data_IF_950702297669
#
_entry.id   IF_950702297669
#
_cell.length_a   1.000
_cell.length_b   1.000
_cell.length_c   1.000
_cell.angle_alpha   90.00
_cell.angle_beta   90.00
_cell.angle_gamma   90.00
#
_symmetry.space_group_name_H-M   'P 1'
#
loop_
_entity.id
_entity.type
_entity.pdbx_description
1 polymer ?
#
# COMPACT_ATOMS: atom_id res chain seq x y z
N UNK A 1 -4.32 11.96 11.64
CA UNK A 1 -2.54 12.67 11.88
C UNK A 1 -2.37 12.08 10.78
N UNK A 2 -1.71 12.85 9.95
CA UNK A 2 -0.48 12.65 9.04
C UNK A 2 0.73 11.84 9.74
N UNK A 3 1.95 11.17 8.77
CA UNK A 3 2.97 11.09 9.09
C UNK A 3 3.72 12.45 8.93
N UNK A 4 4.98 12.17 9.76
CA UNK A 4 5.96 13.41 9.90
C UNK A 4 7.07 12.69 8.86
N UNK A 5 7.60 13.62 8.31
CA UNK A 5 7.91 13.94 6.91
C UNK A 5 9.64 12.88 6.74
N UNK A 6 10.02 12.80 8.21
CA UNK A 6 11.53 11.95 8.41
C UNK A 6 10.72 10.48 8.88
N UNK A 7 9.78 10.47 8.74
CA UNK A 7 9.11 8.59 8.74
C UNK A 7 8.71 8.58 7.50
N UNK A 8 8.09 9.57 6.72
CA UNK A 8 7.92 9.42 5.25
C UNK A 8 9.16 9.01 4.22
N UNK A 9 10.67 10.17 4.74
CA UNK A 9 11.54 9.74 4.10
C UNK A 9 12.57 8.53 4.32
N UNK A 10 12.43 7.71 5.66
CA UNK A 10 13.05 6.63 5.91
C UNK A 10 12.31 5.59 5.13
N UNK A 11 10.94 5.65 4.92
CA UNK A 11 10.17 4.46 4.63
C UNK A 11 10.07 4.44 3.22
N UNK A 12 10.06 5.65 2.60
CA UNK A 12 10.28 5.81 0.90
C UNK A 12 11.62 4.88 0.47
N UNK A 13 13.03 4.61 1.06
CA UNK A 13 13.67 4.03 0.82
C UNK A 13 13.78 2.69 1.01
N UNK A 14 12.68 2.19 1.88
CA UNK A 14 12.98 0.62 2.37
C UNK A 14 11.53 0.42 1.45
N UNK A 15 12.08 -0.91 0.88
CA UNK A 15 11.52 -1.91 -0.17
C UNK A 15 10.11 -2.52 0.72
N UNK A 16 8.63 -2.87 0.47
CA UNK A 16 7.93 -3.61 0.79
C UNK A 16 8.35 -5.07 0.63
N UNK A 17 9.32 -5.60 0.35
CA UNK A 17 10.20 -7.20 0.59
C UNK A 17 11.10 -6.54 1.65
N UNK A 18 11.53 -5.75 2.26
CA UNK A 18 12.25 -5.43 3.26
C UNK A 18 11.00 -5.57 4.71
N UNK A 19 10.31 -5.01 4.41
CA UNK A 19 9.30 -4.82 5.41
C UNK A 19 8.71 -6.03 6.05
N UNK A 20 8.30 -6.59 5.14
CA UNK A 20 7.67 -8.27 5.39
C UNK A 20 8.48 -8.98 5.85
N UNK A 21 9.80 -9.13 5.59
CA UNK A 21 11.15 -9.57 6.21
C UNK A 21 10.76 -9.45 7.78
N UNK A 22 10.93 -8.49 8.08
CA UNK A 22 11.07 -7.89 9.08
C UNK A 22 9.97 -8.22 10.26
N UNK A 23 8.71 -7.92 9.56
CA UNK A 23 7.80 -8.26 9.97
C UNK A 23 7.13 -9.49 10.39
N UNK A 24 7.75 -10.18 9.24
CA UNK A 24 7.87 -11.84 9.66
C UNK A 24 8.70 -12.49 10.63
N UNK A 25 9.89 -11.52 11.36
CA UNK A 25 10.79 -12.13 12.48
C UNK A 25 10.16 -11.36 13.60
N UNK A 26 8.98 -10.66 13.71
CA UNK A 26 7.93 -10.43 14.30
C UNK A 26 6.92 -11.06 14.51
N UNK A 27 6.52 -12.12 13.92
CA UNK A 27 5.34 -12.45 14.16
C UNK A 27 4.66 -12.61 13.01
N UNK A 28 4.40 -11.29 12.43
CA UNK A 28 3.61 -10.99 11.69
C UNK A 28 3.40 -11.68 10.35
N UNK A 29 2.88 -12.69 9.43
CA UNK A 29 2.83 -12.90 8.26
C UNK A 29 1.39 -12.27 7.05
N UNK A 30 0.92 -11.95 7.41
CA UNK A 30 -0.39 -11.57 6.57
C UNK A 30 -0.37 -9.87 6.70
N UNK A 31 0.59 -9.40 6.05
CA UNK A 31 0.77 -7.80 5.97
C UNK A 31 0.96 -7.52 4.67
N UNK A 32 1.14 -7.94 3.49
CA UNK A 32 0.74 -7.71 2.00
C UNK A 32 -0.52 -8.06 1.62
N UNK A 33 -0.80 -6.82 1.14
CA UNK A 33 -2.37 -6.88 0.52
C UNK A 33 -2.12 -7.53 -0.68
N UNK A 34 -3.26 -8.94 -0.75
CA UNK A 34 -3.32 -9.36 -2.38
C UNK A 34 -3.70 -8.63 -3.04
N UNK A 35 -3.71 -9.22 -4.53
CA UNK A 35 -4.11 -8.01 -5.45
C UNK A 35 -3.67 -6.48 -6.00
N UNK A 36 -3.12 -6.20 -4.90
CA UNK A 36 -2.75 -4.76 -4.89
C UNK A 36 -1.98 -4.44 -6.37
N UNK A 37 -1.68 -4.24 -7.31
CA UNK A 37 -0.86 -4.17 -8.24
C UNK A 37 -0.49 -2.83 -8.62
N UNK A 38 0.40 -2.17 -9.23
CA UNK A 38 0.27 -0.82 -9.77
C UNK A 38 -0.53 -0.77 -10.89
N UNK A 39 -0.77 0.06 -11.39
CA UNK A 39 -1.70 0.01 -12.49
C UNK A 39 -1.35 0.22 -13.74
N UNK A 40 0.51 1.04 -13.45
CA UNK A 40 1.02 1.16 -14.25
C UNK A 40 2.75 0.92 -13.63
N UNK A 41 3.37 0.40 -14.88
CA UNK A 41 4.63 0.31 -14.52
C UNK A 41 5.43 1.90 -13.91
N UNK A 42 6.37 1.49 -12.58
CA UNK A 42 7.46 2.67 -12.25
C UNK A 42 6.83 3.80 -11.92
N UNK A 43 5.32 3.23 -11.14
CA UNK A 43 4.80 4.22 -9.92
C UNK A 43 6.22 4.23 -8.80
N UNK A 44 6.13 5.55 -8.56
CA UNK A 44 7.25 5.83 -7.32
C UNK A 44 6.51 5.23 -6.06
N UNK A 45 7.55 4.77 -4.82
CA UNK A 45 7.60 4.46 -3.69
C UNK A 45 6.67 5.46 -2.67
N UNK A 46 5.21 5.30 -2.33
CA UNK A 46 4.59 5.83 -1.36
C UNK A 46 4.51 5.35 -0.17
N UNK A 47 4.38 6.40 0.83
CA UNK A 47 3.96 6.25 2.31
C UNK A 47 3.26 6.86 2.88
N UNK A 48 1.91 6.18 3.81
CA UNK A 48 0.99 6.93 3.63
C UNK A 48 0.08 6.58 5.22
N UNK A 49 -0.61 6.77 6.11
CA UNK A 49 -1.40 6.19 7.15
C UNK A 49 -3.24 5.89 5.97
N UNK A 50 -3.26 4.89 6.37
CA UNK A 50 -5.01 4.04 5.88
C UNK A 50 -5.77 4.81 6.40
N UNK A 51 -6.66 5.64 5.08
CA UNK A 51 -7.98 5.83 4.97
C UNK A 51 -8.68 4.83 4.37
N UNK A 52 -9.20 3.98 5.66
CA UNK A 52 -9.97 3.11 5.36
C UNK A 52 -11.39 2.78 4.30
N UNK A 53 -12.03 2.50 3.24
CA UNK A 53 -12.82 2.42 2.75
C UNK A 53 -13.50 0.90 2.81
N UNK A 54 -15.14 0.55 3.28
CA UNK A 54 -15.41 -0.54 3.21
C UNK A 54 -16.86 -0.72 2.61
N UNK A 55 -16.50 -1.31 1.82
CA UNK A 55 -18.12 -2.37 0.51
C UNK A 55 -18.34 -3.60 1.60
N UNK A 56 -19.42 -4.16 0.70
CA UNK A 56 -20.00 -5.11 1.21
C UNK A 56 -20.66 -5.69 0.13
N UNK A 57 -21.10 -7.10 -0.20
CA UNK A 57 -21.89 -7.13 -1.05
C UNK A 57 -22.87 -6.60 -1.86
N UNK A 58 -23.40 -6.69 -3.04
CA UNK A 58 -24.46 -5.64 -3.39
C UNK A 58 -25.98 -6.17 -2.89
N UNK A 59 -27.05 -5.27 -2.15
CA UNK A 59 -27.96 -5.24 -2.18
C UNK A 59 -28.73 -4.46 -2.74
N UNK A 60 -29.68 -4.78 -3.24
CA UNK A 60 -30.29 -4.52 -4.59
C UNK A 60 -30.93 -3.05 -4.44
N UNK A 61 -31.73 -3.35 -3.00
CA UNK A 61 -32.60 -2.04 -2.59
C UNK A 61 -31.81 -0.61 -1.78
N UNK A 62 -30.25 -1.04 -1.81
CA UNK A 62 -29.46 -0.16 -0.98
C UNK A 62 -27.89 0.45 -2.39
N UNK A 63 -28.10 -0.30 -3.30
CA UNK A 63 -26.95 -0.41 -3.97
C UNK A 63 -27.36 0.00 -5.66
N UNK A 64 -28.38 1.35 -5.33
CA UNK A 64 -28.58 2.08 -6.64
C UNK A 64 -28.02 3.17 -6.91
N UNK A 65 -28.06 4.01 -8.25
CA UNK A 65 -27.42 5.02 -8.67
C UNK A 65 -27.95 6.80 -7.24
N UNK A 66 -29.11 6.28 -6.84
CA UNK A 66 -29.53 7.09 -5.90
C UNK A 66 -28.52 7.41 -4.54
N UNK A 67 -28.30 6.24 -4.44
CA UNK A 67 -26.75 6.00 -2.94
C UNK A 67 -25.74 6.76 -3.18
N UNK A 68 -25.59 7.16 -4.34
CA UNK A 68 -23.97 7.70 -4.28
C UNK A 68 -24.57 9.13 -3.91
N UNK A 69 -25.50 9.98 -3.76
CA UNK A 69 -25.85 11.46 -2.63
C UNK A 69 -26.16 10.85 -2.00
N UNK A 70 -25.95 9.85 -1.28
CA UNK A 70 -26.74 9.62 0.45
C UNK A 70 -25.49 10.10 1.66
N UNK A 71 -25.64 10.35 2.12
CA UNK A 71 -25.02 10.97 3.61
C UNK A 71 -24.09 10.07 3.69
N UNK A 72 -23.72 8.14 3.93
CA UNK A 72 -22.96 7.54 3.67
C UNK A 72 -22.32 7.05 2.19
N UNK A 73 -21.67 7.45 1.37
CA UNK A 73 -21.56 6.94 0.23
C UNK A 73 -20.03 7.51 -0.16
N UNK A 74 -19.68 6.90 -1.13
CA UNK A 74 -18.09 6.90 -1.04
C UNK A 74 -17.41 8.50 -1.46
N UNK A 75 -18.59 9.31 -1.89
CA UNK A 75 -18.43 10.95 -2.12
C UNK A 75 -18.35 11.56 -1.01
N UNK A 76 -18.88 11.00 -0.17
CA UNK A 76 -18.77 12.11 1.53
C UNK A 76 -17.52 11.18 2.21
N UNK A 77 -16.95 10.08 2.18
CA UNK A 77 -15.94 9.74 1.91
C UNK A 77 -14.69 10.15 1.78
N UNK A 78 -14.81 10.79 0.23
CA UNK A 78 -13.46 11.16 -0.46
C UNK A 78 -13.84 12.60 0.31
N UNK A 79 -14.43 13.62 0.33
CA UNK A 79 -14.33 14.45 0.85
C UNK A 79 -13.90 14.54 2.23
N UNK A 80 -13.72 13.73 3.03
CA UNK A 80 -13.63 13.77 4.36
C UNK A 80 -11.89 13.42 4.51
N UNK A 81 -11.22 12.64 3.51
CA UNK A 81 -9.87 12.13 3.14
C UNK A 81 -8.67 13.25 3.16
N UNK A 82 -7.94 13.06 4.44
CA UNK A 82 -7.34 14.02 4.55
C UNK A 82 -5.76 14.25 3.66
N UNK A 83 -5.16 15.26 3.34
CA UNK A 83 -3.69 15.46 2.28
C UNK A 83 -2.84 14.30 3.03
N UNK A 84 -2.59 13.28 2.48
CA UNK A 84 -0.70 13.00 2.05
C UNK A 84 -2.06 11.28 3.14
N UNK A 85 -2.82 10.96 3.16
CA UNK A 85 -3.41 9.84 3.31
C UNK A 85 -3.18 8.42 2.44
N UNK A 86 -3.13 7.65 2.73
CA UNK A 86 -3.04 6.50 1.53
C UNK A 86 -5.15 5.82 1.56
N UNK A 87 -5.58 6.24 0.85
CA UNK A 87 -7.29 5.36 0.03
C UNK A 87 -6.93 3.63 0.29
N UNK A 88 -7.30 3.24 1.25
CA UNK A 88 -7.47 1.67 1.39
C UNK A 88 -8.79 0.96 0.93
N UNK A 89 -9.46 0.29 0.52
CA UNK A 89 -10.05 0.11 0.32
C UNK A 89 -10.58 -1.17 -0.13
N UNK A 90 -11.62 -1.87 0.94
CA UNK A 90 -12.34 -3.25 1.11
C UNK A 90 -13.07 -3.57 -0.01
N UNK A 91 -12.56 -3.99 -1.72
CA UNK A 91 -13.82 -4.19 -2.78
C UNK A 91 -13.97 -6.07 -2.39
N UNK A 92 -13.65 -6.50 -1.10
CA UNK A 92 -14.04 -8.00 -1.29
C UNK A 92 -13.22 -8.94 -2.61
N UNK A 93 -12.51 -8.24 -2.87
CA UNK A 93 -11.83 -9.01 -4.21
C UNK A 93 -12.46 -8.93 -5.31
N UNK A 94 -13.95 -7.96 -5.78
CA UNK A 94 -14.67 -7.81 -6.80
C UNK A 94 -13.89 -7.32 -7.70
N UNK A 95 -14.29 -8.34 -8.97
CA UNK A 95 -13.60 -7.50 -10.47
C UNK A 95 -14.08 -7.10 -11.80
N UNK A 96 -15.53 -7.48 -11.54
CA UNK A 96 -16.63 -7.72 -12.18
C UNK A 96 -16.90 -5.74 -12.25
N UNK A 97 -16.74 -5.01 -11.19
CA UNK A 97 -17.54 -3.72 -10.69
C UNK A 97 -16.12 -2.92 -10.68
N UNK A 98 -16.12 -1.91 -11.19
CA UNK A 98 -15.32 -0.52 -10.99
C UNK A 98 -15.42 -0.03 -9.50
N UNK A 99 -14.78 0.22 -8.76
CA UNK A 99 -14.89 1.18 -7.42
C UNK A 99 -15.16 2.54 -7.74
N UNK A 100 -14.28 3.18 -8.27
CA UNK A 100 -13.82 4.63 -8.46
C UNK A 100 -13.41 4.54 -9.95
N UNK A 101 -14.60 5.65 -10.47
CA UNK A 101 -13.52 5.70 -11.88
C UNK A 101 -12.78 7.20 -11.83
N UNK A 102 -13.03 7.81 -13.27
CA UNK A 102 -11.81 8.86 -13.10
C UNK A 102 -12.58 10.31 -12.59
N UNK A 103 -14.01 10.46 -12.60
CA UNK A 103 -13.94 11.81 -11.50
C UNK A 103 -13.74 11.68 -10.01
N UNK A 104 -14.22 10.61 -10.06
CA UNK A 104 -13.54 10.17 -8.10
C UNK A 104 -12.17 10.10 -7.87
N UNK A 105 -10.91 9.61 -8.53
CA UNK A 105 -9.96 9.74 -8.56
C UNK A 105 -8.96 11.16 -8.76
N UNK A 106 -9.72 11.94 -9.59
CA UNK A 106 -9.26 13.61 -9.99
C UNK A 106 -9.95 13.89 -8.58
N UNK A 107 -10.66 14.03 -7.61
CA UNK A 107 -11.31 14.61 -6.57
C UNK A 107 -10.40 14.39 -5.81
N UNK A 108 -10.03 12.73 -5.51
CA UNK A 108 -9.26 12.32 -4.60
C UNK A 108 -7.60 13.03 -4.85
N UNK A 109 -7.33 13.28 -6.29
CA UNK A 109 -6.01 14.14 -6.41
C UNK A 109 -5.83 15.05 -6.09
N UNK A 110 -6.95 15.57 -5.89
CA UNK A 110 -7.25 17.53 -5.55
C UNK A 110 -7.37 17.69 -4.06
N UNK A 111 -7.58 16.05 -3.48
CA UNK A 111 -7.13 16.62 -1.97
C UNK A 111 -6.12 16.24 -1.79
N UNK A 112 -4.89 15.73 -2.56
CA UNK A 112 -3.19 15.46 -2.00
C UNK A 112 -3.91 14.08 -1.05
N UNK A 113 -4.68 12.92 -1.57
CA UNK A 113 -4.64 11.87 -1.39
C UNK A 113 -3.49 11.34 -1.91
N UNK A 114 -2.68 10.78 -1.42
CA UNK A 114 -0.87 9.92 -1.90
C UNK A 114 -1.50 9.06 -3.02
N UNK A 115 -2.04 7.88 -2.49
CA UNK A 115 -2.68 6.94 -3.24
C UNK A 115 -4.17 6.32 -3.49
N UNK A 116 -4.73 5.48 -4.20
CA UNK A 116 -5.69 4.71 -4.03
C UNK A 116 -5.00 3.04 -4.00
N UNK A 117 -5.36 2.38 -3.18
CA UNK A 117 -5.28 0.70 -3.30
C UNK A 117 -6.80 0.34 -3.14
N UNK A 118 -6.82 -0.99 -3.74
CA UNK A 118 -7.90 -1.86 -3.54
C UNK A 118 -7.67 -3.16 -3.66
N UNK A 119 -8.06 -4.17 -3.10
CA UNK A 119 -8.33 -5.45 -3.44
C UNK A 119 -9.36 -5.66 -5.28
N UNK A 120 -10.26 -4.68 -5.09
CA UNK A 120 -10.90 -4.84 -6.27
C UNK A 120 -10.20 -4.43 -7.84
N UNK A 121 -11.32 -3.81 -8.50
CA UNK A 121 -10.93 -3.19 -9.94
C UNK A 121 -11.26 -1.36 -10.01
N UNK A 122 -10.71 -0.59 -10.80
CA UNK A 122 -11.07 0.66 -11.09
C UNK A 122 -12.08 0.47 -12.17
N UNK A 123 -12.97 1.88 -12.86
CA UNK A 123 -13.60 1.66 -14.37
C UNK A 123 -12.73 3.34 -14.79
N UNK A 124 -13.39 3.05 -16.37
CA UNK A 124 -12.60 4.42 -16.70
C UNK A 124 -10.91 4.20 -16.66
N UNK A 125 -10.34 3.45 -17.18
CA UNK A 125 -8.60 3.13 -16.56
C UNK A 125 -8.10 4.06 -17.61
N UNK A 126 -8.37 4.74 -18.55
CA UNK A 126 -7.58 5.92 -19.27
C UNK A 126 -7.82 7.15 -18.45
N UNK A 127 -8.85 7.67 -17.90
CA UNK A 127 -9.55 8.99 -17.20
C UNK A 127 -8.64 8.71 -16.26
N UNK A 128 -8.69 7.58 -15.54
CA UNK A 128 -7.72 7.38 -13.94
C UNK A 128 -6.41 7.38 -14.34
N UNK A 129 -5.81 7.15 -15.13
CA UNK A 129 -4.36 6.76 -15.50
C UNK A 129 -3.85 8.98 -15.70
N UNK A 130 -5.27 9.72 -16.36
CA UNK A 130 -5.22 10.75 -16.55
C UNK A 130 -4.96 11.86 -15.69
N UNK A 131 -5.74 11.36 -14.24
CA UNK A 131 -5.49 11.94 -13.45
C UNK A 131 -4.46 12.12 -12.56
N UNK A 132 -3.55 11.73 -12.72
CA UNK A 132 -2.23 11.29 -11.94
C UNK A 132 -1.70 10.85 -10.62
N UNK A 133 -3.46 10.20 -9.71
CA UNK A 133 -3.59 9.60 -8.67
C UNK A 133 -2.65 8.24 -8.94
N UNK A 134 -1.75 8.03 -8.11
CA UNK A 134 -0.82 6.53 -8.34
C UNK A 134 -2.12 5.75 -7.38
N UNK A 135 -2.33 4.23 -8.25
CA UNK A 135 -3.43 3.50 -7.81
C UNK A 135 -2.38 1.79 -8.16
N UNK A 136 -3.30 1.03 -6.79
CA UNK A 136 -2.57 -0.03 -7.09
C UNK A 136 -3.97 -1.08 -6.56
N UNK A 137 -4.36 -1.91 -7.72
CA UNK A 137 -5.69 -2.61 -8.05
C UNK A 137 -4.99 -3.85 -9.01
N UNK A 138 -6.59 -4.36 -9.11
CA UNK A 138 -6.56 -5.84 -9.64
C UNK A 138 -6.83 -5.77 -11.26
N UNK A 139 -6.91 -4.12 -11.55
CA UNK A 139 -6.95 -4.03 -13.22
C UNK A 139 -8.58 -3.02 -13.26
N UNK A 140 -9.10 -3.33 -14.26
CA UNK A 140 -10.55 -2.60 -14.84
C UNK A 140 -11.62 -3.26 -14.99
N UNK A 141 -12.85 -2.41 -15.02
CA UNK A 141 -13.72 -3.03 -15.23
C UNK A 141 -14.96 -1.97 -15.27
N UNK A 142 -15.91 -2.26 -16.65
CA UNK A 142 -16.64 -0.97 -17.46
C UNK A 142 -17.95 -0.72 -16.21
N UNK A 143 -18.47 -1.91 -15.49
CA UNK A 143 -19.93 -1.81 -14.50
C UNK A 143 -19.30 -0.77 -13.51
N UNK A 144 -20.50 -0.32 -12.73
CA UNK A 144 -20.39 0.65 -11.63
C UNK A 144 -20.12 -0.22 -9.97
N UNK A 145 -19.64 0.41 -8.98
CA UNK A 145 -19.51 -0.77 -8.33
C UNK A 145 -20.94 -1.17 -7.63
N UNK A 146 -22.41 0.01 -7.77
CA UNK A 146 -23.31 -0.30 -7.27
C UNK A 146 -24.15 -1.71 -8.03
N UNK A 147 -23.51 -2.37 -8.95
CA UNK A 147 -23.93 -3.65 -10.26
C UNK A 147 -23.44 -4.86 -9.04
N UNK A 148 -22.18 -4.59 -8.18
CA UNK A 148 -21.82 -5.59 -7.30
C UNK A 148 -21.39 -5.60 -5.72
N UNK A 149 -21.79 -4.21 -5.88
CA UNK A 149 -20.94 -3.75 -4.57
C UNK A 149 -22.18 -2.62 -3.52
N UNK A 150 -21.92 -3.00 -2.13
CA UNK A 150 -22.81 -1.92 -1.41
C UNK A 150 -22.08 -0.95 -0.54
N UNK A 151 -21.26 0.06 -0.71
CA UNK A 151 -20.58 1.30 0.25
C UNK A 151 -21.46 1.47 1.17
N UNK A 152 -20.25 1.18 2.66
CA UNK A 152 -21.32 0.90 4.09
C UNK A 152 -20.24 1.74 5.22
N UNK A 153 -19.83 2.19 4.89
CA UNK A 153 -18.89 2.78 6.02
C UNK A 153 -17.06 3.15 5.47
N UNK A 154 -16.99 4.48 6.19
CA UNK A 154 -15.29 4.58 5.92
C UNK A 154 -14.76 4.67 7.43
N UNK A 155 -13.51 4.59 7.37
CA UNK A 155 -13.00 5.09 9.06
C UNK A 155 -13.08 3.46 10.08
N UNK A 156 -13.17 2.53 9.47
CA UNK A 156 -13.64 1.36 10.05
C UNK A 156 -12.43 0.20 9.54
N UNK A 157 -12.25 -0.60 10.56
CA UNK A 157 -11.30 -1.95 9.86
C UNK A 157 -11.84 -2.98 9.10
N UNK A 158 -11.11 -2.83 7.74
CA UNK A 158 -11.88 -3.28 7.03
C UNK A 158 -10.33 -4.64 6.71
N UNK A 159 -11.07 -5.51 5.56
CA UNK A 159 -10.29 -7.09 5.04
C UNK A 159 -9.97 -7.21 3.76
N UNK A 160 -9.08 -5.39 3.12
CA UNK A 160 -8.43 -5.21 2.22
C UNK A 160 -7.44 -6.31 1.45
N UNK A 161 -7.51 -7.43 0.23
CA UNK A 161 -6.60 -7.94 0.08
C UNK A 161 -6.51 -9.27 0.71
N UNK A 162 -7.18 -9.73 1.86
CA UNK A 162 -7.38 -10.45 2.96
C UNK A 162 -6.50 -10.27 4.42
N UNK A 163 -6.17 -8.77 4.19
CA UNK A 163 -5.50 -8.47 5.59
C UNK A 163 -6.01 -7.46 6.07
N UNK A 164 -6.29 -7.53 7.46
CA UNK A 164 -6.64 -6.90 8.54
C UNK A 164 -6.30 -5.07 8.42
N UNK A 165 -6.95 -4.29 8.28
CA UNK A 165 -6.26 -3.17 8.12
C UNK A 165 -7.12 -2.08 8.75
N UNK A 166 -6.33 -1.26 9.78
CA UNK A 166 -6.94 -0.73 10.66
C UNK A 166 -6.99 0.98 10.45
N UNK A 167 -7.64 1.88 10.39
CA UNK A 167 -7.68 3.48 10.33
C UNK A 167 -6.44 3.59 10.86
N UNK A 168 -5.32 4.36 10.16
CA UNK A 168 -4.12 4.81 11.09
C UNK A 168 -3.03 3.80 10.35
N UNK A 169 -3.17 2.60 10.32
CA UNK A 169 -1.85 1.70 10.26
C UNK A 169 -1.13 2.22 9.42
N UNK A 170 -0.03 1.92 8.92
CA UNK A 170 1.26 2.75 7.95
C UNK A 170 0.76 1.84 6.90
N UNK A 171 0.83 2.34 5.45
CA UNK A 171 1.11 1.42 4.32
C UNK A 171 1.79 2.46 3.57
N UNK A 172 2.91 1.27 3.22
CA UNK A 172 4.14 1.28 1.73
C UNK A 172 3.49 0.70 0.62
N UNK A 173 3.97 1.36 -0.28
CA UNK A 173 3.80 0.76 -1.87
C UNK A 173 4.64 0.80 -2.58
N UNK A 174 4.97 -0.14 -3.46
CA UNK A 174 6.05 -0.25 -4.76
C UNK A 174 5.72 -0.81 -5.83
N UNK A 175 6.61 -1.53 -6.37
CA UNK A 175 6.40 -2.60 -7.52
C UNK A 175 5.52 -4.11 -7.47
N UNK A 176 5.87 -4.26 -5.95
CA UNK A 176 6.01 -5.92 -5.38
C UNK A 176 3.93 -5.93 -4.92
N UNK A 177 3.35 -4.30 -4.66
CA UNK A 177 2.55 -4.03 -3.90
C UNK A 177 2.10 -3.35 -3.05
N UNK A 178 1.29 -3.88 -2.04
CA UNK A 178 1.09 -2.67 -1.03
C UNK A 178 1.36 -3.71 0.75
N UNK A 179 2.37 -3.06 1.79
CA UNK A 179 2.25 -4.06 2.55
C UNK A 179 1.45 -3.27 3.74
N UNK A 180 1.13 -3.32 4.68
CA UNK A 180 0.53 -3.18 6.12
C UNK A 180 1.73 -3.05 6.87
N UNK A 181 2.23 -1.70 7.92
CA UNK A 181 2.69 -1.85 8.82
C UNK A 181 1.79 -1.39 9.90
N UNK A 182 1.25 -2.16 11.20
CA UNK A 182 0.33 -1.77 12.50
C UNK A 182 1.16 -0.82 12.92
N UNK A 183 0.37 0.29 13.43
CA UNK A 183 0.64 1.60 13.96
C UNK A 183 1.59 1.53 15.35
N UNK A 184 1.72 0.27 16.23
CA UNK A 184 2.59 0.08 17.05
C UNK A 184 4.10 -0.22 16.71
N UNK A 185 4.25 -0.87 15.50
CA UNK A 185 5.30 -1.55 15.12
C UNK A 185 6.42 -0.75 14.04
N UNK A 186 5.48 0.62 13.88
CA UNK A 186 5.84 2.09 13.20
C UNK A 186 7.62 2.06 13.68
N UNK A 187 7.77 1.89 14.95
CA UNK A 187 8.85 2.82 15.12
C UNK A 187 10.07 1.50 15.39
N UNK A 188 9.99 0.11 15.12
CA UNK A 188 10.72 -1.28 14.93
C UNK A 188 11.01 -1.24 13.62
N UNK A 189 10.03 -0.77 12.97
CA UNK A 189 10.35 -0.62 11.06
C UNK A 189 11.46 0.39 11.46
N UNK A 190 11.12 1.76 11.38
CA UNK A 190 11.97 2.67 11.53
C UNK A 190 13.18 2.85 11.77
N UNK A 191 13.78 1.50 12.62
CA UNK A 191 15.17 1.31 13.19
C UNK A 191 15.12 0.32 12.42
N UNK A 192 15.10 -0.80 12.19
CA UNK A 192 15.60 -1.77 11.83
C UNK A 192 15.93 -1.90 10.15
N UNK A 193 14.61 -1.16 9.45
CA UNK A 193 14.51 -1.17 7.69
C UNK A 193 15.51 -0.30 7.29
N UNK A 194 16.09 0.28 7.82
CA UNK A 194 17.22 0.81 6.99
C UNK A 194 18.39 0.45 7.14
N UNK A 195 18.88 -0.22 8.04
CA UNK A 195 20.27 -1.48 8.05
C UNK A 195 19.86 -2.37 7.95
N UNK A 196 18.70 -2.84 7.23
CA UNK A 196 18.51 -4.38 6.87
C UNK A 196 18.79 -3.92 5.09
N UNK A 197 17.73 -2.65 4.24
CA UNK A 197 18.60 -2.27 3.14
C UNK A 197 19.89 -1.97 3.23
N UNK A 198 20.64 -1.25 4.21
CA UNK A 198 22.28 -1.55 4.11
C UNK A 198 23.05 -2.73 3.25
N UNK A 199 22.39 -3.52 4.55
CA UNK A 199 23.10 -4.89 4.30
C UNK A 199 22.79 -5.36 3.32
N UNK A 200 21.72 -5.32 2.68
CA UNK A 200 21.31 -6.29 1.92
C UNK A 200 21.88 -5.55 0.11
N UNK A 201 22.08 -4.23 0.10
CA UNK A 201 22.96 -3.91 -0.75
C UNK A 201 24.47 -3.62 -0.94
N UNK A 202 25.12 -3.61 0.85
CA UNK A 202 26.17 -4.42 0.26
C UNK A 202 26.49 -5.66 -0.34
N UNK A 203 25.43 -7.03 0.39
CA UNK A 203 25.34 -8.00 -0.04
C UNK A 203 25.59 -8.25 -1.53
N UNK A 204 24.63 -7.14 -2.08
CA UNK A 204 24.42 -7.41 -3.60
C UNK A 204 25.51 -7.05 -4.23
N UNK A 205 26.05 -5.83 -3.83
CA UNK A 205 27.39 -5.63 -4.57
C UNK A 205 28.73 -6.93 -4.05
N UNK A 206 28.80 -7.57 -3.23
CA UNK A 206 29.51 -8.84 -3.31
C UNK A 206 29.08 -9.61 -3.89
N UNK A 207 28.43 -10.16 -4.32
CA UNK A 207 27.47 -11.21 -5.17
C UNK A 207 27.78 -10.57 -6.52
N UNK A 208 27.59 -8.94 -7.17
CA UNK A 208 28.33 -8.42 -8.52
C UNK A 208 29.73 -8.89 -8.57
N UNK A 209 30.19 -8.85 -7.39
CA UNK A 209 31.97 -9.28 -7.54
C UNK A 209 32.26 -10.75 -7.56
N UNK A 210 31.22 -11.68 -7.43
CA UNK A 210 31.13 -12.83 -7.80
C UNK A 210 31.45 -13.74 -6.31
N UNK A 211 31.11 -13.34 -5.17
CA UNK A 211 30.75 -13.75 -4.15
C UNK A 211 29.49 -15.00 -4.48
N UNK A 212 29.92 -16.18 -3.33
CA UNK A 212 28.79 -17.37 -3.66
C UNK A 212 28.07 -17.23 -2.55
N UNK A 213 26.51 -17.47 -2.24
CA UNK A 213 25.72 -16.99 -1.39
C UNK A 213 25.91 -18.08 0.08
N UNK A 214 26.40 -18.60 0.03
CA UNK A 214 26.58 -19.98 1.59
C UNK A 214 27.07 -18.97 2.16
N UNK A 215 26.81 -18.36 3.27
CA UNK A 215 27.56 -17.85 4.67
C UNK A 215 27.39 -16.27 4.30
N UNK A 216 27.13 -15.73 3.03
CA UNK A 216 27.05 -14.13 1.97
C UNK A 216 25.44 -13.73 2.68
N UNK A 217 24.84 -14.90 2.34
CA UNK A 217 23.08 -14.61 2.80
C UNK A 217 22.49 -15.62 3.01
N UNK A 218 22.04 -15.69 4.29
CA UNK A 218 22.32 -15.30 5.68
C UNK A 218 23.81 -14.88 5.68
N UNK A 219 24.36 -13.87 6.11
CA UNK A 219 25.71 -13.48 6.45
C UNK A 219 25.73 -14.10 7.81
N UNK A 220 27.32 -15.16 7.45
CA UNK A 220 27.61 -15.42 9.11
C UNK A 220 28.53 -14.92 9.37
N UNK A 221 29.37 -14.95 10.80
CA UNK A 221 30.12 -14.65 11.33
C UNK A 221 31.18 -12.91 10.95
N UNK A 222 32.23 -14.13 9.72
CA UNK A 222 33.16 -13.35 8.96
C UNK A 222 32.24 -12.44 8.29
N UNK A 223 31.36 -12.70 7.00
CA UNK A 223 30.50 -11.65 6.80
C UNK A 223 29.89 -10.70 7.53
N UNK A 224 29.60 -10.56 8.69
CA UNK A 224 29.07 -10.07 9.74
C UNK A 224 29.78 -8.93 9.36
N UNK A 225 31.55 -9.35 10.08
CA UNK A 225 32.47 -8.70 10.51
C UNK A 225 32.83 -7.94 9.58
N UNK A 226 32.75 -8.51 7.88
CA UNK A 226 33.14 -7.49 7.13
C UNK A 226 32.40 -6.29 6.72
N UNK A 227 30.98 -6.91 6.78
CA UNK A 227 29.77 -5.80 6.25
C UNK A 227 30.16 -4.41 7.08
N UNK A 228 30.79 -4.99 8.64
CA UNK A 228 30.98 -3.89 9.83
C UNK A 228 32.00 -2.94 9.62
N UNK A 229 33.20 -4.00 9.10
CA UNK A 229 34.49 -2.48 8.59
C UNK A 229 33.99 -1.68 7.79
N UNK A 230 32.99 -2.74 6.43
CA UNK A 230 32.73 -1.73 5.08
C UNK A 230 31.81 -0.22 5.68
N UNK A 231 31.00 -0.78 6.67
CA UNK A 231 30.21 0.39 6.58
C UNK A 231 30.96 1.74 7.56
N UNK A 232 32.12 1.28 7.78
CA UNK A 232 33.33 2.22 8.74
C UNK A 232 33.96 3.01 7.32
N UNK A 233 34.20 2.73 6.13
CA UNK A 233 34.85 3.10 5.18
C UNK A 233 33.96 2.35 3.89
N UNK A 234 33.01 3.04 3.45
CA UNK A 234 32.02 2.73 2.12
C UNK A 234 32.90 3.30 1.14
N UNK A 235 33.21 2.06 0.22
CA UNK A 235 33.76 2.61 -1.15
C UNK A 235 33.34 2.08 -2.04
#
# INVERSE_FOLDING_TARGET
MSLDQKTIDILSKVTTATITTILLKKGLRNTWLRGTRPIRTGQPRLVGRAFTLRFVPAREDLATPESWGAPISTRAAIEDMPAGCIAVVDAMGVTDAGIFGDILCARMAKRGVSALITDGVVRDLAGVLGTGLPVWCQGAAAPASVTSLTFVAWQQPIACGGVAVFPADVIVVDDDGAVLIPAKLLPDILELAPEQERLEGWIMGEVEKGASLPGLYPPNADNKARYEAWKKNPS
#
